data_IF_323698956983
#
_entry.id   IF_323698956983
#
_cell.length_a   1.000
_cell.length_b   1.000
_cell.length_c   1.000
_cell.angle_alpha   90.00
_cell.angle_beta   90.00
_cell.angle_gamma   90.00
#
_symmetry.space_group_name_H-M   'P 1'
#
loop_
_entity.id
_entity.type
_entity.pdbx_description
1 polymer ?
#
# COMPACT_ATOMS: atom_id res chain seq x y z
N UNK A 1 54.88 2.05 -7.00
CA UNK A 1 53.73 1.49 -6.28
C UNK A 1 52.15 2.29 -7.21
N UNK A 2 52.46 1.59 -7.97
CA UNK A 2 50.87 1.97 -9.04
C UNK A 2 50.12 1.14 -8.50
N UNK A 3 48.74 1.62 -7.56
CA UNK A 3 47.79 0.62 -7.13
C UNK A 3 47.00 0.42 -8.45
N UNK A 4 46.77 -0.93 -9.00
CA UNK A 4 45.97 -1.26 -10.02
C UNK A 4 44.15 -0.65 -9.29
N UNK A 5 44.05 0.27 -10.15
CA UNK A 5 42.36 0.41 -9.75
C UNK A 5 41.55 -0.49 -10.66
N UNK A 6 40.93 -1.37 -10.46
CA UNK A 6 40.22 -2.02 -10.69
C UNK A 6 38.79 -1.36 -11.62
N UNK A 7 38.94 -1.06 -12.85
CA UNK A 7 38.25 -0.66 -13.57
C UNK A 7 36.55 -1.33 -13.94
N UNK A 8 35.80 -1.15 -13.17
CA UNK A 8 34.36 -1.77 -13.26
C UNK A 8 33.32 -0.72 -13.21
N UNK A 9 32.75 -0.52 -14.24
CA UNK A 9 31.81 1.06 -13.96
C UNK A 9 30.61 0.25 -13.91
N UNK A 10 30.63 0.86 -12.59
CA UNK A 10 29.27 0.38 -11.45
C UNK A 10 28.00 0.95 -11.99
N UNK A 11 27.34 0.97 -11.19
CA UNK A 11 25.39 1.43 -11.87
C UNK A 11 25.21 2.95 -11.19
N UNK A 12 26.57 2.97 -9.57
CA UNK A 12 26.30 4.23 -9.36
C UNK A 12 27.16 5.49 -10.51
N UNK A 13 28.35 4.82 -11.11
CA UNK A 13 28.89 5.86 -12.16
C UNK A 13 27.85 6.21 -13.35
N UNK A 14 27.33 4.73 -13.79
CA UNK A 14 26.16 5.29 -14.72
C UNK A 14 25.33 6.14 -14.41
N UNK A 15 24.29 6.17 -13.03
CA UNK A 15 24.07 6.61 -12.76
C UNK A 15 24.10 8.26 -12.45
N UNK A 16 25.28 8.66 -12.12
CA UNK A 16 26.00 9.85 -12.17
C UNK A 16 25.94 10.63 -13.24
N UNK A 17 26.76 9.78 -14.11
CA UNK A 17 26.87 10.64 -15.19
C UNK A 17 25.76 10.42 -16.51
N UNK A 18 24.83 9.53 -16.32
CA UNK A 18 23.32 9.77 -17.64
C UNK A 18 21.94 10.08 -17.11
N UNK A 19 22.03 9.95 -15.49
CA UNK A 19 20.87 9.81 -15.07
C UNK A 19 20.50 11.01 -14.23
N UNK A 20 21.33 11.50 -13.16
CA UNK A 20 21.60 12.36 -12.04
C UNK A 20 21.65 13.85 -13.03
N UNK A 21 22.01 14.50 -13.93
CA UNK A 21 22.36 15.70 -14.80
C UNK A 21 20.72 15.88 -15.15
N UNK A 22 19.84 15.13 -15.51
CA UNK A 22 18.82 14.55 -16.59
C UNK A 22 17.43 15.06 -15.36
N UNK A 23 17.82 14.36 -14.14
CA UNK A 23 16.93 14.50 -13.25
C UNK A 23 16.40 15.86 -12.76
N UNK A 24 15.22 16.36 -12.25
CA UNK A 24 14.68 17.65 -12.13
C UNK A 24 13.60 17.69 -11.27
N UNK A 25 13.14 18.67 -10.55
CA UNK A 25 12.27 18.82 -9.73
C UNK A 25 10.66 18.50 -10.32
N UNK A 26 11.06 19.25 -11.72
CA UNK A 26 9.60 18.89 -12.20
C UNK A 26 10.11 19.35 -13.72
N UNK A 27 8.80 18.69 -14.63
CA UNK A 27 9.14 18.82 -15.69
C UNK A 27 7.75 18.43 -17.10
N UNK A 28 7.90 19.53 -17.84
CA UNK A 28 6.40 19.30 -18.43
C UNK A 28 6.68 18.57 -19.84
N UNK A 29 5.35 18.03 -20.18
CA UNK A 29 5.62 16.77 -21.56
C UNK A 29 6.41 16.11 -21.28
N UNK A 30 6.47 15.26 -20.32
CA UNK A 30 7.31 13.86 -19.67
C UNK A 30 6.26 13.04 -18.73
N UNK A 31 6.07 12.26 -18.99
CA UNK A 31 6.38 10.99 -17.90
C UNK A 31 7.36 10.30 -17.69
N UNK A 32 7.21 10.06 -16.61
CA UNK A 32 8.55 9.67 -15.89
C UNK A 32 8.81 7.72 -15.38
N UNK A 33 7.20 7.39 -15.75
CA UNK A 33 7.00 6.24 -16.33
C UNK A 33 6.91 5.45 -14.33
N UNK A 34 6.16 6.43 -13.50
CA UNK A 34 5.61 6.47 -12.45
C UNK A 34 4.45 5.04 -12.55
N UNK A 35 5.03 4.08 -11.11
CA UNK A 35 4.09 2.68 -11.63
C UNK A 35 3.87 2.47 -9.99
N UNK A 36 4.04 3.06 -9.22
CA UNK A 36 3.04 3.28 -7.59
C UNK A 36 1.67 3.34 -7.39
N UNK A 37 1.17 3.58 -6.29
CA UNK A 37 -0.30 4.06 -6.50
C UNK A 37 -0.64 5.04 -7.50
N UNK A 38 -2.21 5.13 -7.93
CA UNK A 38 -2.81 5.75 -8.19
C UNK A 38 -3.94 6.47 -7.71
N UNK A 39 -4.09 7.75 -8.00
CA UNK A 39 -5.24 8.30 -7.63
C UNK A 39 -5.67 9.31 -8.68
N UNK A 40 -7.12 9.13 -9.15
CA UNK A 40 -7.51 9.46 -10.04
C UNK A 40 -9.21 9.71 -9.49
N UNK A 41 -9.56 11.56 -10.14
CA UNK A 41 -11.10 11.36 -9.71
C UNK A 41 -11.95 10.29 -9.15
N UNK A 42 -12.34 9.66 -10.50
CA UNK A 42 -13.13 8.43 -10.33
C UNK A 42 -12.81 7.76 -9.57
N UNK A 43 -11.32 6.89 -9.16
CA UNK A 43 -10.62 6.24 -8.63
C UNK A 43 -11.08 6.66 -7.02
N UNK A 44 -11.19 7.96 -6.93
CA UNK A 44 -11.10 7.97 -5.39
C UNK A 44 -12.72 8.22 -4.95
N UNK A 45 -13.52 8.57 -5.78
CA UNK A 45 -15.27 8.59 -5.52
C UNK A 45 -15.26 6.99 -5.18
N UNK A 46 -15.00 5.95 -6.31
CA UNK A 46 -15.23 4.66 -6.18
C UNK A 46 -14.72 4.35 -4.11
N UNK A 47 -13.42 4.63 -4.11
CA UNK A 47 -12.91 4.43 -2.66
C UNK A 47 -13.82 5.27 -1.70
N UNK A 48 -14.34 5.88 -1.87
CA UNK A 48 -14.78 6.75 -0.49
C UNK A 48 -16.22 6.17 -0.76
N UNK A 49 -16.72 5.52 -1.01
CA UNK A 49 -17.89 4.95 -1.67
C UNK A 49 -17.84 3.88 -1.01
N UNK A 50 -16.92 2.78 -1.36
CA UNK A 50 -16.75 1.53 -0.60
C UNK A 50 -16.08 1.86 0.84
N UNK A 51 -15.34 3.27 1.29
CA UNK A 51 -15.17 3.26 3.02
C UNK A 51 -16.38 3.86 3.34
N UNK A 52 -17.11 4.35 3.18
CA UNK A 52 -18.84 4.75 3.13
C UNK A 52 -19.44 3.31 3.74
N UNK A 53 -19.46 2.62 3.13
CA UNK A 53 -20.08 1.25 2.95
C UNK A 53 -19.59 0.74 3.74
N UNK A 54 -17.90 0.21 3.70
CA UNK A 54 -17.56 -0.68 5.26
C UNK A 54 -17.89 -0.26 6.32
N UNK A 55 -18.23 1.31 6.54
CA UNK A 55 -18.56 1.68 7.86
C UNK A 55 -19.99 1.53 8.12
N UNK A 56 -21.05 1.80 6.97
CA UNK A 56 -22.62 1.73 7.38
C UNK A 56 -22.79 0.23 7.92
N UNK A 57 -21.99 -0.37 6.96
CA UNK A 57 -22.75 -2.11 7.48
C UNK A 57 -21.54 -3.16 8.36
N UNK A 58 -20.72 -1.88 9.29
CA UNK A 58 -19.67 -2.68 10.03
C UNK A 58 -20.57 -3.44 10.94
N UNK A 59 -21.52 -2.61 11.65
CA UNK A 59 -21.99 -3.40 12.76
C UNK A 59 -22.92 -4.54 12.07
N UNK A 60 -23.56 -4.68 11.14
CA UNK A 60 -24.07 -5.83 10.89
C UNK A 60 -23.22 -6.85 10.58
N UNK A 61 -22.39 -6.35 10.09
CA UNK A 61 -20.83 -7.72 9.71
C UNK A 61 -20.95 -8.23 10.80
N UNK A 62 -20.52 -7.20 11.84
CA UNK A 62 -19.79 -7.87 13.29
C UNK A 62 -20.73 -8.66 14.15
N UNK A 63 -22.22 -8.39 13.67
CA UNK A 63 -23.45 -9.05 14.66
C UNK A 63 -23.43 -10.45 13.90
N UNK A 64 -23.02 -10.62 12.35
CA UNK A 64 -23.60 -11.63 11.60
C UNK A 64 -22.22 -12.54 12.23
N UNK A 65 -20.90 -12.00 12.56
CA UNK A 65 -19.33 -12.27 12.57
C UNK A 65 -19.56 -13.40 14.27
N UNK A 66 -20.44 -12.51 15.14
CA UNK A 66 -20.41 -12.92 16.49
C UNK A 66 -21.95 -14.37 16.52
N UNK A 67 -22.90 -14.45 15.56
CA UNK A 67 -23.74 -15.36 15.59
C UNK A 67 -22.88 -16.32 15.14
N UNK A 68 -22.09 -16.00 13.94
CA UNK A 68 -21.33 -17.40 13.20
C UNK A 68 -20.27 -17.95 13.77
N UNK A 69 -20.12 -17.26 15.09
CA UNK A 69 -19.01 -17.78 16.14
C UNK A 69 -19.45 -18.75 17.39
N UNK A 70 -20.26 -19.50 16.99
CA UNK A 70 -20.90 -21.00 17.48
C UNK A 70 -20.22 -22.18 17.17
N UNK A 71 -20.17 -22.96 18.51
CA UNK A 71 -18.69 -23.82 18.08
C UNK A 71 -19.24 -24.84 17.40
N UNK A 72 -20.30 -24.58 16.64
CA UNK A 72 -20.95 -25.89 15.87
C UNK A 72 -20.91 -25.65 14.75
N UNK A 73 -20.54 -25.06 14.14
CA UNK A 73 -19.80 -24.52 12.64
C UNK A 73 -18.68 -24.15 12.03
N UNK A 74 -17.66 -24.83 13.02
CA UNK A 74 -16.28 -24.73 12.60
C UNK A 74 -15.86 -26.06 10.83
N UNK A 75 -16.90 -26.46 9.99
CA UNK A 75 -16.52 -27.24 8.48
C UNK A 75 -17.46 -25.36 7.74
N UNK A 76 -16.44 -25.25 6.97
CA UNK A 76 -16.80 -24.46 5.53
C UNK A 76 -16.51 -23.08 5.72
N UNK A 77 -15.43 -22.21 5.82
CA UNK A 77 -15.00 -20.73 5.44
C UNK A 77 -14.03 -21.11 4.82
N UNK A 78 -14.15 -21.90 3.87
CA UNK A 78 -12.81 -21.81 2.99
C UNK A 78 -13.48 -20.61 2.17
N UNK A 79 -12.90 -19.48 1.97
CA UNK A 79 -13.40 -18.24 0.92
C UNK A 79 -13.52 -19.08 -0.52
N UNK A 80 -14.34 -18.82 -0.91
CA UNK A 80 -14.78 -19.26 -2.69
C UNK A 80 -12.98 -19.57 -2.97
N UNK A 81 -12.69 -20.66 -3.61
CA UNK A 81 -11.39 -20.62 -4.71
C UNK A 81 -11.99 -20.62 -5.77
N UNK A 82 -12.18 -19.23 -5.90
CA UNK A 82 -12.43 -18.82 -7.47
C UNK A 82 -10.88 -19.55 -7.84
N UNK A 83 -11.50 -20.30 -8.85
CA UNK A 83 -10.16 -21.09 -10.21
C UNK A 83 -9.96 -19.81 -10.52
N UNK A 84 -8.31 -19.40 -10.34
CA UNK A 84 -7.83 -18.20 -11.09
C UNK A 84 -7.76 -18.09 -12.64
N UNK A 85 -9.17 -19.22 -13.37
CA UNK A 85 -9.50 -18.49 -14.37
C UNK A 85 -9.64 -17.10 -14.34
N UNK A 86 -8.86 -16.14 -15.63
CA UNK A 86 -9.05 -14.95 -16.16
C UNK A 86 -10.29 -14.67 -16.25
N UNK A 87 -11.41 -14.66 -15.68
CA UNK A 87 -12.93 -13.96 -15.92
C UNK A 87 -12.89 -13.01 -15.66
N UNK A 88 -12.59 -12.16 -17.03
CA UNK A 88 -12.70 -10.55 -16.58
C UNK A 88 -14.04 -10.22 -16.24
N UNK A 89 -14.06 -9.92 -14.71
CA UNK A 89 -15.36 -9.43 -13.99
C UNK A 89 -15.63 -8.07 -14.39
N UNK A 90 -16.90 -7.60 -14.49
CA UNK A 90 -17.51 -6.11 -14.92
C UNK A 90 -17.40 -5.49 -13.25
N UNK A 91 -17.73 -3.97 -13.58
CA UNK A 91 -17.75 -3.12 -12.26
C UNK A 91 -18.52 -3.15 -11.06
N UNK A 92 -19.46 -3.95 -11.38
CA UNK A 92 -20.46 -4.03 -10.35
C UNK A 92 -20.00 -6.05 -9.65
N UNK A 93 -19.55 -6.62 -10.61
CA UNK A 93 -19.66 -7.79 -10.26
C UNK A 93 -17.93 -8.09 -8.79
N UNK A 94 -17.10 -6.63 -9.38
CA UNK A 94 -16.07 -6.40 -8.29
C UNK A 94 -16.17 -6.00 -7.43
N UNK A 95 -17.63 -5.14 -7.15
CA UNK A 95 -17.76 -4.64 -6.32
C UNK A 95 -18.32 -5.48 -5.54
N UNK A 96 -19.59 -6.06 -5.67
CA UNK A 96 -19.48 -7.09 -5.07
C UNK A 96 -18.76 -8.47 -4.10
N UNK A 97 -17.82 -8.32 -5.21
CA UNK A 97 -16.27 -9.17 -4.96
C UNK A 97 -15.81 -8.23 -3.08
N UNK A 98 -15.64 -7.14 -3.79
CA UNK A 98 -15.01 -6.73 -2.63
C UNK A 98 -15.50 -6.50 -1.36
N UNK A 99 -17.05 -6.47 -1.66
CA UNK A 99 -18.29 -5.88 -0.32
C UNK A 99 -18.47 -7.76 0.36
N UNK A 100 -18.08 -9.19 -0.68
CA UNK A 100 -18.17 -9.99 0.22
C UNK A 100 -16.72 -11.04 0.88
N UNK A 101 -15.40 -10.18 0.57
CA UNK A 101 -14.32 -9.86 1.00
C UNK A 101 -13.99 -9.03 2.31
N UNK A 102 -14.64 -7.89 2.47
CA UNK A 102 -14.49 -7.68 3.65
C UNK A 102 -15.52 -8.53 4.39
N UNK A 103 -16.76 -9.23 4.14
CA UNK A 103 -17.33 -9.51 5.51
C UNK A 103 -16.27 -10.80 6.18
N UNK A 104 -16.15 -11.20 4.68
CA UNK A 104 -15.24 -12.57 5.21
C UNK A 104 -13.67 -12.27 6.21
N UNK A 105 -13.01 -10.77 5.32
CA UNK A 105 -12.02 -10.67 6.92
C UNK A 105 -12.63 -9.80 7.90
N UNK A 106 -14.04 -9.73 8.08
CA UNK A 106 -14.41 -9.37 9.67
C UNK A 106 -14.35 -10.52 10.04
N UNK A 107 -15.13 -11.52 9.69
CA UNK A 107 -15.59 -12.96 10.51
C UNK A 107 -14.34 -13.83 10.57
N UNK A 108 -13.34 -14.02 10.15
CA UNK A 108 -12.37 -14.48 9.92
C UNK A 108 -11.45 -13.66 11.58
N UNK A 109 -11.27 -12.39 11.12
CA UNK A 109 -10.41 -11.57 11.74
C UNK A 109 -11.40 -11.88 13.53
N UNK A 110 -12.59 -11.65 13.72
CA UNK A 110 -13.49 -12.24 14.82
C UNK A 110 -13.13 -13.47 15.48
N UNK A 111 -12.83 -14.55 14.73
CA UNK A 111 -12.80 -15.69 15.65
C UNK A 111 -11.25 -15.54 15.80
N UNK A 112 -10.46 -15.13 14.84
CA UNK A 112 -9.04 -15.05 15.32
C UNK A 112 -8.84 -14.94 16.93
N UNK A 113 -9.17 -13.84 16.91
CA UNK A 113 -9.50 -12.76 18.32
C UNK A 113 -10.09 -13.29 19.49
N UNK A 114 -11.33 -14.27 18.93
CA UNK A 114 -12.14 -15.23 19.85
C UNK A 114 -11.39 -15.58 20.99
N UNK A 115 -10.64 -16.83 19.33
CA UNK A 115 -9.68 -18.38 20.00
C UNK A 115 -8.55 -17.62 20.82
N UNK A 116 -8.18 -16.61 20.38
CA UNK A 116 -6.57 -15.75 21.53
C UNK A 116 -7.32 -15.74 22.76
N UNK A 117 -8.66 -15.01 22.88
CA UNK A 117 -8.93 -14.81 24.39
C UNK A 117 -9.65 -15.64 25.02
N UNK A 118 -9.75 -17.17 24.01
CA UNK A 118 -10.72 -17.97 25.07
C UNK A 118 -9.27 -19.12 25.51
N UNK A 119 -7.93 -18.62 24.57
CA UNK A 119 -6.72 -19.65 24.80
C UNK A 119 -6.21 -18.86 25.94
N UNK A 120 -6.53 -17.42 26.09
CA UNK A 120 -5.70 -16.89 27.74
C UNK A 120 -6.78 -17.03 28.71
N UNK A 121 -7.95 -17.09 28.72
CA UNK A 121 -8.95 -17.70 29.79
C UNK A 121 -8.56 -18.73 30.28
N UNK A 122 -7.95 -20.08 29.29
CA UNK A 122 -7.93 -21.18 29.53
C UNK A 122 -6.49 -21.42 30.34
N UNK A 123 -5.88 -20.44 30.25
CA UNK A 123 -4.41 -20.73 30.52
C UNK A 123 -4.38 -19.95 31.95
N UNK A 124 -4.95 -18.81 32.24
CA UNK A 124 -5.58 -17.86 33.74
C UNK A 124 -6.45 -18.75 34.69
N UNK A 125 -7.21 -20.00 33.94
CA UNK A 125 -8.12 -21.08 34.42
C UNK A 125 -7.43 -21.95 34.93
N UNK A 126 -6.16 -22.49 35.18
CA UNK A 126 -5.11 -23.08 35.16
C UNK A 126 -4.57 -22.62 36.78
N UNK A 127 -4.34 -21.59 36.43
CA UNK A 127 -3.51 -20.73 37.44
C UNK A 127 -4.48 -19.97 38.74
N UNK A 128 -5.81 -20.25 39.14
CA UNK A 128 -6.20 -19.81 40.26
C UNK A 128 -6.97 -20.91 40.85
N UNK A 129 -6.10 -21.55 42.09
CA UNK A 129 -6.69 -22.16 42.76
C UNK A 129 -7.19 -21.58 44.17
N UNK A 130 -6.83 -20.00 43.85
CA UNK A 130 -7.15 -19.09 45.34
C UNK A 130 -7.36 -18.01 44.62
N UNK A 131 -9.12 -17.39 45.44
CA UNK A 131 -9.31 -15.93 45.56
C UNK A 131 -10.52 -16.21 44.40
N UNK A 132 -11.74 -17.12 44.60
CA UNK A 132 -12.94 -16.47 43.71
C UNK A 132 -13.64 -15.24 44.52
N UNK A 133 -13.94 -14.17 43.83
CA UNK A 133 -15.13 -13.97 43.94
C UNK A 133 -14.80 -12.36 42.59
N UNK A 134 -15.71 -12.08 41.68
CA UNK A 134 -16.16 -10.89 40.71
C UNK A 134 -15.04 -11.28 39.56
N UNK A 135 -15.82 -11.68 38.60
CA UNK A 135 -15.77 -10.36 37.52
C UNK A 135 -16.58 -10.83 35.88
N UNK A 136 -17.64 -11.69 35.74
CA UNK A 136 -17.84 -12.51 35.02
C UNK A 136 -18.85 -11.13 33.95
N UNK A 137 -18.08 -10.11 33.32
CA UNK A 137 -18.78 -9.71 32.49
C UNK A 137 -17.91 -8.67 31.25
N UNK A 138 -16.49 -8.48 31.67
CA UNK A 138 -15.95 -7.51 31.01
C UNK A 138 -15.14 -7.72 29.74
N UNK A 139 -15.03 -8.90 29.14
CA UNK A 139 -14.10 -8.95 27.67
C UNK A 139 -14.99 -9.56 26.36
N UNK A 140 -16.70 -9.26 26.02
CA UNK A 140 -16.89 -9.09 24.52
C UNK A 140 -16.69 -7.92 23.58
N UNK A 141 -16.41 -6.88 24.98
CA UNK A 141 -16.61 -5.41 24.04
C UNK A 141 -15.58 -5.10 23.70
N UNK A 142 -14.46 -5.68 23.46
CA UNK A 142 -12.76 -5.04 23.40
C UNK A 142 -12.77 -5.88 21.97
N UNK A 143 -13.55 -6.86 21.43
CA UNK A 143 -13.16 -7.73 19.70
C UNK A 143 -13.92 -6.53 18.84
N UNK A 144 -14.80 -6.06 18.91
CA UNK A 144 -15.69 -5.14 18.36
C UNK A 144 -14.80 -3.97 18.34
N UNK A 145 -14.82 -2.76 19.07
CA UNK A 145 -13.62 -1.99 19.65
C UNK A 145 -12.20 -2.33 18.21
N UNK A 146 -11.10 -3.19 18.67
CA UNK A 146 -10.09 -3.77 18.10
C UNK A 146 -10.54 -3.26 16.40
N UNK A 147 -11.61 -4.71 16.12
CA UNK A 147 -12.26 -4.45 14.59
C UNK A 147 -12.71 -2.97 14.30
N UNK A 148 -13.34 -2.17 14.74
CA UNK A 148 -13.64 -0.97 14.19
C UNK A 148 -12.66 0.20 14.27
N UNK A 149 -11.95 0.34 15.08
CA UNK A 149 -10.16 0.93 15.20
C UNK A 149 -9.75 0.75 13.91
N UNK A 150 -9.65 -0.37 13.59
CA UNK A 150 -8.66 -1.18 12.16
C UNK A 150 -9.67 -0.47 10.87
N UNK A 151 -10.89 -0.89 11.20
CA UNK A 151 -11.63 -0.49 9.83
C UNK A 151 -11.64 0.97 9.43
N UNK A 152 -11.66 1.79 11.04
CA UNK A 152 -11.47 3.20 10.76
C UNK A 152 -9.61 3.53 10.05
N UNK A 153 -8.77 3.19 10.42
CA UNK A 153 -7.36 3.38 10.21
C UNK A 153 -7.37 3.15 8.68
N UNK A 154 -7.93 2.03 7.72
CA UNK A 154 -7.64 1.86 6.49
C UNK A 154 -8.35 3.43 5.80
N UNK A 155 -8.84 4.10 6.20
CA UNK A 155 -9.50 5.73 5.67
C UNK A 155 -8.41 6.49 4.46
N UNK A 156 -8.72 6.91 3.63
CA UNK A 156 -8.30 7.65 3.11
C UNK A 156 -7.45 8.96 3.64
N UNK A 157 -6.25 9.20 3.48
CA UNK A 157 -5.77 10.32 4.44
C UNK A 157 -6.22 11.66 3.28
N UNK A 158 -6.28 12.57 3.81
CA UNK A 158 -6.65 14.50 3.10
C UNK A 158 -5.86 14.02 1.73
N UNK A 159 -4.31 13.87 1.95
CA UNK A 159 -3.65 14.02 0.43
C UNK A 159 -3.93 13.29 -0.38
N UNK A 160 -4.62 12.04 -0.05
CA UNK A 160 -4.72 11.14 -1.48
C UNK A 160 -6.15 11.62 -2.05
N UNK A 161 -6.67 12.21 -0.84
CA UNK A 161 -8.28 12.51 -1.28
C UNK A 161 -8.38 13.18 -2.68
N UNK A 162 -7.15 14.57 -2.24
CA UNK A 162 -6.43 15.73 -3.22
C UNK A 162 -5.68 15.58 -4.21
N UNK A 163 -5.19 14.69 -4.31
CA UNK A 163 -3.74 13.99 -4.56
C UNK A 163 -4.42 14.41 -6.63
N UNK A 164 -5.42 13.83 -6.84
CA UNK A 164 -5.77 13.94 -8.44
C UNK A 164 -6.12 15.21 -8.80
N UNK A 165 -6.40 16.60 -8.12
CA UNK A 165 -6.51 17.54 -8.43
C UNK A 165 -6.10 18.72 -9.31
N UNK A 166 -4.46 18.38 -8.91
CA UNK A 166 -3.59 19.04 -9.35
C UNK A 166 -2.31 18.63 -9.58
N UNK A 167 -1.48 19.25 -10.26
CA UNK A 167 0.13 18.97 -10.49
C UNK A 167 0.33 18.99 -8.97
N UNK A 168 0.11 20.23 -7.83
CA UNK A 168 0.70 20.33 -6.70
C UNK A 168 0.39 19.39 -6.13
N UNK A 169 -1.19 19.16 -5.75
CA UNK A 169 -1.40 17.52 -4.51
C UNK A 169 -0.91 16.85 -4.78
N UNK A 170 -0.69 16.15 -6.38
CA UNK A 170 0.22 15.37 -6.66
C UNK A 170 1.87 15.29 -6.08
N UNK A 171 2.30 16.15 -6.19
CA UNK A 171 3.29 16.57 -5.38
C UNK A 171 3.55 16.23 -3.78
N UNK A 172 2.31 17.29 -3.58
CA UNK A 172 2.40 17.35 -2.15
C UNK A 172 1.80 15.75 -0.83
N UNK A 173 1.44 14.92 -1.65
CA UNK A 173 1.23 13.69 -1.70
C UNK A 173 2.60 12.94 -1.37
N UNK A 174 3.37 12.95 -2.60
CA UNK A 174 4.55 12.03 -2.66
C UNK A 174 5.51 13.00 -1.54
N UNK A 175 5.41 14.04 -0.59
CA UNK A 175 6.27 14.78 -0.34
C UNK A 175 6.11 13.81 1.26
N UNK A 176 4.46 13.50 1.61
CA UNK A 176 3.92 12.49 2.46
C UNK A 176 4.38 11.55 2.98
N UNK A 177 4.16 10.72 1.51
CA UNK A 177 4.55 9.34 1.01
C UNK A 177 6.16 9.17 1.49
N UNK A 178 6.62 8.59 2.65
CA UNK A 178 7.60 8.57 2.60
C UNK A 178 9.08 7.24 1.87
N UNK A 179 7.95 6.51 0.92
CA UNK A 179 8.86 5.74 -0.06
C UNK A 179 8.84 6.38 -1.61
N UNK A 180 7.67 7.89 -1.48
CA UNK A 180 7.94 8.20 -3.24
C UNK A 180 9.15 8.96 -3.39
N UNK A 181 9.58 8.58 -4.70
CA UNK A 181 10.91 9.61 -5.22
C UNK A 181 10.34 10.43 -6.39
N UNK A 182 9.33 10.11 -7.18
CA UNK A 182 8.97 10.54 -8.27
C UNK A 182 7.24 10.71 -8.54
N UNK A 183 6.77 11.47 -8.99
CA UNK A 183 5.47 11.29 -9.55
C UNK A 183 5.04 12.06 -10.43
N UNK A 184 3.97 11.02 -10.92
CA UNK A 184 3.28 12.01 -12.41
C UNK A 184 2.01 12.69 -13.07
N UNK A 185 1.85 13.47 -12.94
CA UNK A 185 0.27 13.59 -13.40
C UNK A 185 -0.14 14.14 -14.49
N UNK A 186 -1.22 13.65 -15.44
CA UNK A 186 -1.86 13.67 -16.48
C UNK A 186 -3.40 13.74 -16.03
N UNK A 187 -4.70 14.21 -16.76
CA UNK A 187 -5.53 14.34 -16.97
C UNK A 187 -6.59 13.69 -15.54
N UNK A 188 -6.52 14.58 -14.79
CA UNK A 188 -6.53 14.28 -13.34
C UNK A 188 -6.00 13.31 -12.07
N UNK A 189 -5.40 12.66 -12.99
CA UNK A 189 -4.90 11.67 -12.62
C UNK A 189 -3.43 11.65 -12.18
N UNK A 190 -3.14 11.29 -10.44
CA UNK A 190 -1.72 11.60 -10.09
C UNK A 190 -1.63 10.37 -9.43
N UNK A 191 0.13 9.66 -10.03
CA UNK A 191 0.51 8.41 -9.91
C UNK A 191 2.13 9.06 -9.32
N UNK A 192 2.29 8.06 -7.94
CA UNK A 192 3.65 7.80 -7.20
C UNK A 192 4.57 6.61 -8.46
N UNK A 193 5.52 7.20 -7.51
CA UNK A 193 6.97 6.20 -8.04
C UNK A 193 7.85 5.83 -6.83
N UNK A 194 7.43 4.86 -6.63
CA UNK A 194 8.63 4.39 -5.43
C UNK A 194 9.94 3.66 -5.49
N UNK A 195 10.24 4.56 -7.06
CA UNK A 195 11.45 4.04 -7.78
C UNK A 195 11.90 5.26 -8.71
N UNK A 196 13.34 6.04 -8.74
CA UNK A 196 13.49 7.11 -9.69
C UNK A 196 14.07 6.75 -11.08
N UNK A 197 13.48 7.01 -12.32
CA UNK A 197 13.39 6.91 -13.51
C UNK A 197 13.56 7.89 -14.62
N UNK A 198 13.99 8.00 -15.39
CA UNK A 198 14.32 9.29 -16.52
C UNK A 198 12.36 9.13 -17.26
N UNK A 199 12.53 8.42 -17.89
CA UNK A 199 11.42 7.99 -18.56
C UNK A 199 11.09 8.81 -19.69
N UNK A 200 10.26 9.34 -20.34
CA UNK A 200 9.83 9.87 -21.93
C UNK A 200 9.23 11.11 -22.02
N UNK A 201 9.61 11.65 -23.48
CA UNK A 201 8.53 12.83 -23.83
C UNK A 201 7.11 12.70 -24.02
N UNK A 202 6.38 13.02 -23.36
CA UNK A 202 5.08 12.86 -24.21
C UNK A 202 4.71 14.45 -24.96
N UNK A 203 4.35 13.75 -25.81
CA UNK A 203 3.89 15.18 -27.04
C UNK A 203 2.78 15.90 -26.20
N UNK A 204 2.48 17.34 -26.66
CA UNK A 204 2.01 18.50 -25.93
C UNK A 204 0.26 17.79 -26.58
N UNK A 205 -0.63 18.49 -26.13
CA UNK A 205 -1.85 18.50 -27.16
C UNK A 205 -1.88 18.38 -28.02
N UNK A 206 -3.40 18.71 -29.15
CA UNK A 206 -3.17 19.58 -30.30
C UNK A 206 -3.30 20.97 -30.40
N UNK A 207 -3.48 21.98 -28.98
CA UNK A 207 -3.77 23.44 -29.06
C UNK A 207 -2.07 23.45 -27.73
N UNK A 208 -1.27 22.62 -27.77
CA UNK A 208 0.02 22.82 -27.53
C UNK A 208 0.05 22.74 -25.85
N UNK A 209 -1.20 22.05 -25.16
CA UNK A 209 -1.04 22.08 -24.03
C UNK A 209 0.25 21.33 -23.30
N UNK A 210 0.23 21.59 -21.92
CA UNK A 210 1.29 20.60 -20.88
C UNK A 210 -0.20 19.28 -20.87
N UNK A 211 0.27 18.47 -21.05
CA UNK A 211 -0.58 16.83 -20.68
C UNK A 211 -0.47 16.27 -19.29
N UNK A 212 1.44 16.20 -19.69
CA UNK A 212 1.71 15.06 -18.21
C UNK A 212 3.10 15.54 -18.10
N UNK A 213 2.60 16.24 -16.39
CA UNK A 213 3.84 16.91 -15.54
C UNK A 213 4.34 15.60 -15.32
N UNK A 214 6.08 15.39 -14.83
CA UNK A 214 6.67 14.73 -14.30
C UNK A 214 7.23 15.45 -12.73
N UNK A 215 7.30 14.92 -11.93
CA UNK A 215 8.47 15.53 -11.00
C UNK A 215 8.98 13.98 -9.99
N UNK A 216 10.49 14.82 -9.50
CA UNK A 216 11.09 13.98 -8.86
C UNK A 216 11.72 14.89 -7.03
N UNK A 217 11.39 13.44 -6.37
CA UNK A 217 12.05 14.52 -4.75
C UNK A 217 13.49 13.98 -5.01
N UNK A 218 14.03 15.36 -5.42
CA UNK A 218 15.13 15.79 -5.23
C UNK A 218 16.11 15.41 -4.45
N UNK A 219 15.38 15.87 -3.05
CA UNK A 219 15.95 15.46 -1.39
C UNK A 219 15.78 14.42 -1.02
N UNK A 220 14.91 13.16 -1.20
CA UNK A 220 14.64 12.22 -1.10
C UNK A 220 15.66 11.39 -1.78
N UNK A 221 16.05 11.97 -3.34
CA UNK A 221 16.67 11.22 -3.95
C UNK A 221 18.32 11.25 -3.36
N UNK A 222 18.55 12.38 -3.11
CA UNK A 222 19.92 12.40 -2.83
C UNK A 222 20.59 11.66 -1.53
N UNK A 223 19.20 12.26 -0.33
CA UNK A 223 19.26 10.90 1.06
C UNK A 223 19.47 9.80 0.97
N UNK A 224 18.65 9.14 -0.12
CA UNK A 224 18.77 7.71 -0.54
C UNK A 224 20.41 7.11 -1.47
N UNK A 225 20.83 7.86 -2.24
CA UNK A 225 22.25 8.23 -2.80
C UNK A 225 23.25 8.17 -1.56
N UNK A 226 23.39 8.92 -0.28
CA UNK A 226 24.05 9.26 0.34
C UNK A 226 24.09 7.88 1.47
N UNK A 227 22.43 7.16 1.34
CA UNK A 227 22.54 6.15 2.42
C UNK A 227 23.19 4.57 1.82
N UNK A 228 23.32 4.77 0.26
CA UNK A 228 23.24 3.71 -0.33
C UNK A 228 24.47 3.63 -1.68
N UNK A 229 25.57 4.12 -0.92
CA UNK A 229 26.91 4.14 -1.49
C UNK A 229 27.61 3.06 -1.91
N UNK A 230 27.74 2.79 -3.60
CA UNK A 230 28.47 1.53 -4.57
C UNK A 230 29.88 1.89 -3.22
N UNK A 231 29.86 0.33 -2.95
CA UNK A 231 31.64 0.22 -2.49
C UNK A 231 32.87 -0.24 -3.29
N UNK A 232 31.91 -0.98 -4.57
CA UNK A 232 32.35 -1.35 -5.49
C UNK A 232 32.11 -2.56 -6.36
N UNK A 233 32.05 -3.33 -7.51
CA UNK A 233 31.52 -4.66 -7.91
C UNK A 233 32.12 -5.52 -7.04
N UNK A 234 31.23 -6.38 -7.05
CA UNK A 234 31.57 -7.54 -5.98
C UNK A 234 31.48 -8.60 -7.10
N UNK A 235 32.90 -9.06 -7.07
CA UNK A 235 32.91 -9.78 -8.69
C UNK A 235 33.48 -11.62 -7.73
N UNK A 236 32.49 -12.56 -8.09
CA UNK A 236 32.93 -14.41 -7.66
C UNK A 236 34.72 -14.58 -7.74
N UNK A 237 35.14 -15.27 -6.89
CA UNK A 237 36.27 -15.72 -7.01
C UNK A 237 36.64 -16.07 -8.74
N UNK A 238 36.01 -16.80 -9.01
CA UNK A 238 35.99 -17.37 -10.41
C UNK A 238 36.41 -16.51 -10.96
N UNK A 239 36.09 -15.13 -11.00
CA UNK A 239 36.07 -14.41 -12.29
C UNK A 239 37.39 -13.69 -12.27
N UNK A 240 38.22 -14.50 -11.32
CA UNK A 240 40.05 -14.03 -11.53
C UNK A 240 41.32 -15.46 -11.75
N UNK A 241 40.37 -16.35 -12.00
CA UNK A 241 41.50 -17.09 -12.36
C UNK A 241 41.26 -17.44 -13.79
N UNK A 242 41.57 -16.37 -14.86
CA UNK A 242 41.55 -16.73 -15.87
C UNK A 242 43.12 -16.51 -16.42
#
# INVERSE_FOLDING_TARGET
MASDVEWGTTFADLYHHFVEPHLREERDNWDNLSHGPTYSEEGIEEKLEEEEWRYENLQTVLREAEDDASPEDEEDDEAPKYDDDDIELNEEEEREKRRTDFKHEIKRKYRELKKEKDMDWAQDSERDSWEEEHEGSMQSHNIKEIIESEVKKKKLTKFEKDAWKSFENCRELCEKDKKCFQFVFFENTCKLGHSFRLGNYMAPDRDGEVVWKSGWMMGKIRKFQEGNVCKGPEWPEWAFNV
#
